data_IF_249286236204
#
_entry.id   IF_249286236204
#
_cell.length_a   1.000
_cell.length_b   1.000
_cell.length_c   1.000
_cell.angle_alpha   90.00
_cell.angle_beta   90.00
_cell.angle_gamma   90.00
#
_symmetry.space_group_name_H-M   'P 1'
#
loop_
_entity.id
_entity.type
_entity.pdbx_description
1 polymer ?
#
# COMPACT_ATOMS: atom_id res chain seq x y z
N UNK A 1 -80.90 12.11 -32.21
CA UNK A 1 -79.38 12.73 -32.53
C UNK A 1 -78.37 12.58 -31.02
N UNK A 2 -78.13 11.33 -30.38
CA UNK A 2 -76.99 10.50 -31.27
C UNK A 2 -75.79 10.87 -30.89
N UNK A 3 -74.99 10.51 -29.94
CA UNK A 3 -73.63 10.39 -30.06
C UNK A 3 -73.13 11.75 -28.80
N UNK A 4 -73.37 12.32 -27.75
CA UNK A 4 -72.49 12.99 -27.19
C UNK A 4 -71.94 12.74 -25.29
N UNK A 5 -72.90 11.35 -24.77
CA UNK A 5 -72.63 11.47 -22.97
C UNK A 5 -72.00 10.10 -22.63
N UNK A 6 -71.40 9.36 -23.61
CA UNK A 6 -70.91 8.20 -23.39
C UNK A 6 -69.24 7.90 -23.10
N UNK A 7 -68.62 9.06 -23.33
CA UNK A 7 -67.15 9.37 -23.20
C UNK A 7 -66.19 10.05 -21.85
N UNK A 8 -67.52 10.20 -20.89
CA UNK A 8 -66.62 10.97 -19.12
C UNK A 8 -66.85 9.15 -18.53
N UNK A 9 -67.76 8.02 -18.72
CA UNK A 9 -67.43 6.55 -17.86
C UNK A 9 -66.36 5.92 -18.26
N UNK A 10 -65.44 6.44 -19.30
CA UNK A 10 -65.10 5.15 -19.69
C UNK A 10 -63.01 5.81 -19.37
N UNK A 11 -63.13 6.91 -18.35
CA UNK A 11 -61.98 7.71 -18.15
C UNK A 11 -61.32 6.80 -16.42
N UNK A 12 -62.38 6.64 -16.36
CA UNK A 12 -62.24 6.08 -14.74
C UNK A 12 -62.43 4.84 -14.24
N UNK A 13 -61.57 3.90 -14.99
CA UNK A 13 -61.06 2.92 -14.69
C UNK A 13 -59.62 2.91 -14.82
N UNK A 14 -59.02 3.70 -15.39
CA UNK A 14 -57.71 3.49 -15.64
C UNK A 14 -56.60 4.84 -14.31
N UNK A 15 -57.06 4.32 -13.42
CA UNK A 15 -56.23 5.07 -11.90
C UNK A 15 -56.22 3.85 -11.07
N UNK A 16 -54.93 4.00 -10.71
CA UNK A 16 -54.03 3.04 -10.12
C UNK A 16 -53.52 1.62 -10.29
N UNK A 17 -52.69 1.46 -11.42
CA UNK A 17 -51.63 0.85 -10.92
C UNK A 17 -50.13 1.52 -11.17
N UNK A 18 -50.43 2.34 -10.33
CA UNK A 18 -49.25 2.49 -9.32
C UNK A 18 -48.80 2.22 -8.98
N UNK A 19 -47.44 1.22 -8.30
CA UNK A 19 -46.73 0.97 -7.12
C UNK A 19 -47.12 -0.02 -6.66
N UNK A 20 -46.91 -1.07 -7.26
CA UNK A 20 -47.14 -2.59 -6.56
C UNK A 20 -45.31 -2.95 -6.53
N UNK A 21 -45.07 -2.07 -5.97
CA UNK A 21 -43.35 -2.14 -5.39
C UNK A 21 -43.34 -2.99 -4.81
N UNK A 22 -43.02 -4.28 -4.76
CA UNK A 22 -43.03 -5.66 -3.56
C UNK A 22 -42.66 -4.98 -2.48
N UNK A 23 -43.82 -4.70 -1.19
CA UNK A 23 -43.49 -4.64 0.04
C UNK A 23 -42.08 -5.72 0.63
N UNK A 24 -41.03 -5.86 0.68
CA UNK A 24 -40.26 -6.47 1.13
C UNK A 24 -40.42 -6.00 2.83
N UNK A 25 -41.06 -6.99 3.66
CA UNK A 25 -41.18 -6.73 5.15
C UNK A 25 -39.71 -6.25 5.61
N UNK A 26 -39.43 -4.71 5.88
CA UNK A 26 -38.20 -4.62 6.63
C UNK A 26 -37.37 -5.66 7.68
N UNK A 27 -36.44 -6.24 6.62
CA UNK A 27 -35.31 -7.48 7.97
C UNK A 27 -35.49 -6.57 8.87
N UNK A 28 -35.92 -7.38 9.81
CA UNK A 28 -35.47 -7.82 11.48
C UNK A 28 -33.89 -7.42 11.58
N UNK A 29 -33.69 -6.13 12.24
CA UNK A 29 -32.67 -5.32 12.34
C UNK A 29 -31.20 -6.68 13.10
N UNK A 30 -31.70 -7.36 14.25
CA UNK A 30 -31.23 -8.63 14.30
C UNK A 30 -30.90 -9.29 13.47
N UNK A 31 -31.47 -9.38 12.31
CA UNK A 31 -31.77 -11.02 11.56
C UNK A 31 -30.44 -10.20 10.42
N UNK A 32 -30.64 -8.86 10.11
CA UNK A 32 -29.81 -8.38 9.20
C UNK A 32 -28.11 -8.30 9.80
N UNK A 33 -28.33 -8.08 10.97
CA UNK A 33 -27.29 -8.00 11.72
C UNK A 33 -26.09 -9.31 11.20
N UNK A 34 -27.13 -10.89 11.94
CA UNK A 34 -26.90 -11.67 11.97
C UNK A 34 -26.57 -12.03 10.76
N UNK A 35 -26.88 -11.90 9.48
CA UNK A 35 -26.61 -12.21 8.23
C UNK A 35 -24.92 -11.35 7.60
N UNK A 36 -24.99 -10.11 7.88
CA UNK A 36 -24.23 -9.77 7.68
C UNK A 36 -22.67 -9.78 8.28
N UNK A 37 -22.60 -10.33 9.67
CA UNK A 37 -21.41 -11.62 10.36
C UNK A 37 -21.45 -12.26 9.86
N UNK A 38 -22.62 -13.41 9.64
CA UNK A 38 -22.40 -14.55 8.86
C UNK A 38 -21.49 -14.50 7.33
N UNK A 39 -22.01 -13.52 6.77
CA UNK A 39 -21.44 -13.08 4.96
C UNK A 39 -20.07 -12.71 5.29
N UNK A 40 -20.18 -11.42 6.17
CA UNK A 40 -18.64 -10.85 6.34
C UNK A 40 -17.60 -12.18 6.97
N UNK A 41 -18.05 -13.23 7.52
CA UNK A 41 -17.29 -13.79 8.25
C UNK A 41 -16.47 -14.76 7.03
N UNK A 42 -18.35 -15.31 6.60
CA UNK A 42 -17.45 -16.37 4.82
C UNK A 42 -16.42 -15.67 4.46
N UNK A 43 -16.79 -14.35 3.69
CA UNK A 43 -16.07 -13.51 3.39
C UNK A 43 -14.86 -13.57 3.70
N UNK A 44 -14.57 -13.13 4.68
CA UNK A 44 -13.01 -12.94 5.22
C UNK A 44 -12.32 -14.80 5.39
N UNK A 45 -13.09 -15.51 5.57
CA UNK A 45 -12.59 -16.79 4.99
C UNK A 45 -11.92 -17.13 4.41
N UNK A 46 -12.90 -16.64 2.85
CA UNK A 46 -12.55 -17.30 1.79
C UNK A 46 -10.71 -16.06 1.40
N UNK A 47 -11.43 -14.96 2.12
CA UNK A 47 -10.04 -13.79 1.46
C UNK A 47 -8.74 -14.47 2.37
N UNK A 48 -8.60 -15.65 3.15
CA UNK A 48 -7.42 -15.99 3.53
C UNK A 48 -6.74 -17.23 2.97
N UNK A 49 -7.85 -17.42 1.86
CA UNK A 49 -7.03 -19.03 0.74
C UNK A 49 -5.80 -18.35 0.14
N UNK A 50 -6.08 -16.83 -0.56
CA UNK A 50 -5.43 -16.30 -1.29
C UNK A 50 -4.53 -15.59 -0.30
N UNK A 51 -2.92 -16.08 -0.35
CA UNK A 51 -2.03 -15.66 0.02
C UNK A 51 -0.72 -15.08 -0.59
N UNK A 52 -0.16 -13.88 -0.48
CA UNK A 52 0.80 -13.53 -1.25
C UNK A 52 2.32 -14.63 -1.16
N UNK A 53 3.27 -14.96 -1.68
CA UNK A 53 4.66 -15.32 -1.04
C UNK A 53 5.33 -14.09 -0.28
N UNK A 54 5.84 -14.35 0.57
CA UNK A 54 6.61 -13.52 1.68
C UNK A 54 7.76 -13.97 2.01
N UNK A 55 8.72 -14.69 0.86
CA UNK A 55 10.12 -15.40 0.83
C UNK A 55 10.72 -14.12 0.38
N UNK A 56 11.83 -14.11 1.67
CA UNK A 56 12.85 -13.40 1.02
C UNK A 56 13.96 -13.74 -0.03
N UNK A 57 14.63 -13.25 -1.13
CA UNK A 57 15.23 -13.63 -1.83
C UNK A 57 16.81 -14.02 -1.13
N UNK A 58 17.65 -14.72 -1.48
CA UNK A 58 18.59 -14.73 -1.39
C UNK A 58 19.89 -13.01 -1.03
N UNK A 59 20.81 -13.09 0.02
CA UNK A 59 21.07 -11.75 -0.10
C UNK A 59 22.62 -12.01 -0.40
N UNK A 60 23.37 -11.38 -1.67
CA UNK A 60 24.81 -11.17 -1.66
C UNK A 60 25.37 -10.10 -1.12
N UNK A 61 25.98 -10.07 -0.19
CA UNK A 61 26.74 -9.45 0.47
C UNK A 61 27.44 -8.44 0.07
N UNK A 62 28.19 -9.16 -0.91
CA UNK A 62 28.82 -8.03 -2.27
C UNK A 62 28.01 -7.44 -3.03
N UNK A 63 26.94 -7.62 -3.28
CA UNK A 63 25.74 -6.79 -4.16
C UNK A 63 25.36 -5.31 -3.44
N UNK A 64 25.69 -5.54 -1.99
CA UNK A 64 24.99 -4.57 -1.15
C UNK A 64 25.08 -3.02 -1.13
N UNK A 65 24.20 -2.37 -0.87
CA UNK A 65 24.25 -0.85 -0.77
C UNK A 65 25.62 -0.82 0.02
N UNK A 66 25.30 -1.44 1.50
CA UNK A 66 26.62 -1.14 2.20
C UNK A 66 27.95 -1.60 2.26
N UNK A 67 28.18 -2.30 1.37
CA UNK A 67 29.45 -2.77 0.62
C UNK A 67 30.03 -1.68 -0.60
N UNK A 68 29.48 -0.98 -0.93
CA UNK A 68 29.72 -0.06 -2.20
C UNK A 68 29.66 1.06 -1.56
N UNK A 69 28.56 1.65 -0.89
CA UNK A 69 28.68 3.17 -0.56
C UNK A 69 29.26 3.21 1.26
N UNK A 70 29.85 4.71 1.26
CA UNK A 70 30.36 5.16 2.71
C UNK A 70 28.89 5.13 3.51
N UNK A 71 28.71 4.21 4.18
CA UNK A 71 27.21 4.49 5.28
C UNK A 71 27.79 4.66 6.18
N UNK A 72 28.01 5.88 6.91
CA UNK A 72 28.24 5.78 9.01
C UNK A 72 26.85 5.13 9.02
N UNK A 73 27.53 4.66 10.74
CA UNK A 73 26.37 4.06 11.45
C UNK A 73 25.60 4.85 11.92
N UNK A 74 25.35 5.86 12.31
CA UNK A 74 23.85 6.30 12.08
C UNK A 74 23.10 6.65 11.08
N UNK A 75 23.69 6.68 10.19
CA UNK A 75 22.60 6.59 8.52
C UNK A 75 22.11 5.07 8.74
N UNK A 76 23.13 4.13 8.65
CA UNK A 76 22.60 2.35 8.69
C UNK A 76 21.50 2.42 9.90
N UNK A 77 21.56 2.52 10.62
CA UNK A 77 20.57 2.35 11.72
C UNK A 77 19.27 2.85 11.28
N UNK A 78 19.16 4.52 10.70
CA UNK A 78 18.19 5.14 10.34
C UNK A 78 17.44 4.37 9.11
N UNK A 79 18.06 3.79 7.84
CA UNK A 79 18.28 2.93 6.52
C UNK A 79 17.22 1.64 7.11
N UNK A 80 17.66 1.00 8.25
CA UNK A 80 17.70 -0.32 8.61
C UNK A 80 16.27 0.21 9.17
N UNK A 81 15.96 0.95 10.24
CA UNK A 81 14.78 0.96 10.74
C UNK A 81 13.42 1.83 10.02
N UNK A 82 13.51 2.64 8.30
CA UNK A 82 12.90 2.99 7.86
C UNK A 82 12.57 2.83 6.21
N UNK A 83 13.75 1.68 6.10
CA UNK A 83 13.66 1.71 4.49
C UNK A 83 13.99 -0.07 4.21
N UNK A 84 14.70 -0.66 5.04
CA UNK A 84 15.12 -1.86 5.01
C UNK A 84 13.90 -2.61 4.45
N UNK A 85 12.86 -2.94 5.53
CA UNK A 85 11.66 -4.10 5.46
C UNK A 85 10.74 -3.87 3.52
N UNK A 86 10.88 -2.47 3.27
CA UNK A 86 10.62 -2.55 1.86
C UNK A 86 11.57 -2.33 0.65
N UNK A 87 12.68 -2.03 0.81
CA UNK A 87 13.86 -1.59 0.09
C UNK A 87 15.18 -2.55 -0.06
N UNK A 88 14.70 -3.75 0.86
CA UNK A 88 15.63 -5.00 0.63
C UNK A 88 14.78 -5.80 0.90
N UNK A 89 16.18 -7.22 0.00
CA UNK A 89 15.87 -8.68 0.28
C UNK A 89 15.64 -9.26 1.52
N UNK A 90 15.95 -8.41 2.58
CA UNK A 90 15.87 -8.60 4.06
C UNK A 90 15.00 -8.36 4.54
N UNK A 91 13.18 -8.34 4.52
CA UNK A 91 12.25 -7.80 4.93
C UNK A 91 11.93 -8.55 6.23
N UNK A 92 11.55 -7.58 7.31
CA UNK A 92 11.04 -8.36 8.39
C UNK A 92 9.35 -8.33 8.19
N UNK A 93 9.06 -9.70 7.73
CA UNK A 93 7.33 -10.15 7.41
C UNK A 93 6.37 -9.85 8.94
N UNK A 94 6.05 -8.10 9.40
CA UNK A 94 5.25 -8.49 10.48
C UNK A 94 4.10 -9.59 10.70
N UNK A 95 3.83 -9.64 11.85
CA UNK A 95 2.58 -10.66 11.88
C UNK A 95 1.32 -10.85 11.16
N UNK A 96 0.76 -9.33 11.21
CA UNK A 96 -0.30 -8.89 10.29
C UNK A 96 -0.32 -9.19 8.65
N UNK A 97 1.11 -9.29 8.01
CA UNK A 97 1.11 -9.61 6.55
C UNK A 97 0.92 -11.15 6.51
N UNK A 98 0.28 -12.02 7.43
CA UNK A 98 -0.25 -13.10 7.22
C UNK A 98 -1.26 -13.26 7.17
N UNK A 99 -2.52 -12.11 7.80
CA UNK A 99 -4.05 -12.03 7.49
C UNK A 99 -4.46 -11.02 6.17
N UNK A 100 -5.15 -11.56 5.47
CA UNK A 100 -6.15 -10.91 4.57
C UNK A 100 -6.92 -10.18 5.40
N UNK A 101 -7.49 -8.66 4.40
CA UNK A 101 -6.38 -8.37 3.30
C UNK A 101 -5.06 -7.48 3.35
N UNK A 102 -4.25 -7.39 4.83
CA UNK A 102 -3.63 -6.46 5.05
C UNK A 102 -2.37 -7.30 4.37
N UNK A 103 -2.43 -8.37 4.70
CA UNK A 103 -1.32 -9.36 3.90
C UNK A 103 -0.86 -9.28 2.54
N UNK A 104 -1.84 -9.24 1.35
CA UNK A 104 -2.04 -8.42 0.56
C UNK A 104 -1.38 -6.96 0.15
N UNK A 105 -1.78 -6.19 0.83
CA UNK A 105 -1.19 -4.50 0.91
C UNK A 105 0.09 -4.71 1.29
N UNK A 106 0.88 -5.11 2.27
CA UNK A 106 1.97 -5.57 2.85
C UNK A 106 3.21 -6.24 1.71
N UNK A 107 2.71 -7.27 0.76
CA UNK A 107 3.42 -8.00 0.02
C UNK A 107 3.28 -6.99 -1.17
N UNK A 108 2.08 -6.30 -1.51
CA UNK A 108 2.48 -5.41 -2.38
C UNK A 108 3.47 -4.33 -2.35
N UNK A 109 3.54 -3.54 -1.20
CA UNK A 109 4.04 -2.19 -0.95
C UNK A 109 5.45 -2.87 -0.80
N UNK A 110 6.18 -3.90 -0.34
CA UNK A 110 7.42 -4.60 -0.62
C UNK A 110 7.97 -5.26 -2.03
N UNK A 111 6.71 -5.61 -2.79
CA UNK A 111 7.29 -5.81 -4.10
C UNK A 111 7.90 -4.57 -4.86
N UNK A 112 6.95 -3.47 -4.69
CA UNK A 112 6.79 -2.66 -5.49
C UNK A 112 8.02 -1.35 -4.80
N UNK A 113 8.23 -1.32 -3.74
CA UNK A 113 9.66 -0.83 -2.85
C UNK A 113 10.42 -1.63 -3.30
N UNK A 114 11.11 -2.52 -3.64
CA UNK A 114 12.10 -3.09 -4.00
C UNK A 114 11.98 -3.10 -5.86
N UNK A 115 10.91 -2.77 -6.44
CA UNK A 115 11.44 -2.84 -7.73
C UNK A 115 11.78 -0.55 -8.51
N UNK A 116 10.90 -0.16 -7.24
CA UNK A 116 11.83 1.29 -6.98
C UNK A 116 13.21 1.14 -6.85
N UNK A 117 13.76 0.56 -5.50
CA UNK A 117 15.22 0.31 -5.33
C UNK A 117 14.90 -0.95 -4.43
N UNK A 118 16.36 -1.69 -4.31
CA UNK A 118 16.54 -2.90 -3.55
C UNK A 118 18.25 -2.57 -3.36
N UNK A 119 17.84 -2.42 -1.85
CA UNK A 119 19.64 -2.19 -1.30
C UNK A 119 20.70 -3.02 -1.60
N UNK A 120 19.63 -4.45 -1.53
CA UNK A 120 20.34 -6.03 -1.62
C UNK A 120 20.82 -5.90 -3.21
N UNK A 121 20.58 -5.22 -3.77
CA UNK A 121 21.46 -5.66 -5.45
C UNK A 121 21.81 -3.72 -5.78
N UNK A 122 22.33 -3.50 -5.05
CA UNK A 122 22.91 -2.44 -5.56
C UNK A 122 24.11 -2.20 -6.38
N UNK A 123 25.03 -3.03 -6.82
CA UNK A 123 26.09 -3.69 -7.76
C UNK A 123 25.36 -3.96 -8.95
N UNK A 124 24.01 -4.28 -8.49
CA UNK A 124 23.35 -4.23 -10.25
C UNK A 124 22.92 -3.54 -11.02
N UNK A 125 22.55 -2.50 -10.16
CA UNK A 125 22.06 -1.18 -11.16
C UNK A 125 23.46 -0.50 -11.64
N UNK A 126 23.19 -0.37 -13.44
CA UNK A 126 23.91 0.77 -13.86
C UNK A 126 24.38 2.01 -13.37
N UNK A 127 25.30 3.24 -13.63
CA UNK A 127 25.57 4.16 -13.09
C UNK A 127 24.41 5.08 -12.88
N UNK A 128 24.08 5.72 -13.94
CA UNK A 128 22.63 6.67 -13.77
C UNK A 128 21.62 6.15 -13.06
N UNK A 129 21.03 5.03 -12.41
CA UNK A 129 20.03 4.01 -11.68
C UNK A 129 20.27 4.38 -10.48
N UNK A 130 21.66 4.25 -10.10
CA UNK A 130 22.42 4.11 -8.49
C UNK A 130 22.04 5.98 -8.46
N UNK A 131 22.51 7.07 -9.47
CA UNK A 131 22.74 8.33 -8.92
C UNK A 131 21.24 8.92 -8.76
N UNK A 132 19.87 8.59 -9.61
CA UNK A 132 18.41 8.49 -9.64
C UNK A 132 18.21 8.05 -8.47
N UNK A 133 18.49 6.88 -7.68
CA UNK A 133 17.83 6.69 -6.46
C UNK A 133 18.26 7.15 -5.50
N UNK A 134 19.99 7.70 -5.37
CA UNK A 134 20.14 8.64 -4.20
C UNK A 134 19.79 10.13 -4.19
N UNK A 135 19.25 10.20 -5.28
CA UNK A 135 18.29 11.49 -5.84
C UNK A 135 16.95 11.53 -4.93
N UNK A 136 16.60 10.22 -5.23
CA UNK A 136 15.25 9.63 -5.20
C UNK A 136 14.73 9.11 -3.75
N UNK A 137 15.64 9.23 -3.04
CA UNK A 137 16.26 9.01 -1.13
C UNK A 137 15.84 10.22 -0.91
N UNK A 138 17.22 11.19 -1.31
CA UNK A 138 16.89 12.75 -0.61
C UNK A 138 15.62 13.44 -1.03
N UNK A 139 14.92 13.43 -1.79
CA UNK A 139 13.74 14.36 -2.83
C UNK A 139 12.48 13.64 -1.38
N UNK A 140 12.22 12.17 -1.53
CA UNK A 140 11.07 11.39 -0.95
C UNK A 140 11.40 11.94 0.80
N UNK A 141 12.80 11.88 1.46
CA UNK A 141 12.90 11.71 2.66
C UNK A 141 12.48 13.26 3.02
N UNK A 142 12.87 14.22 2.29
CA UNK A 142 12.75 15.50 2.66
C UNK A 142 11.19 16.19 2.25
N UNK A 143 10.42 15.33 1.44
CA UNK A 143 9.62 15.68 1.29
C UNK A 143 8.19 15.50 1.97
N UNK A 144 8.92 14.69 2.76
CA UNK A 144 8.14 13.34 3.73
C UNK A 144 6.98 12.55 3.30
N UNK A 145 7.40 11.64 2.00
CA UNK A 145 6.84 11.08 1.51
C UNK A 145 7.34 9.52 1.70
N UNK A 146 8.71 9.26 1.70
CA UNK A 146 9.22 8.18 2.77
C UNK A 146 9.42 8.30 4.40
N UNK A 147 9.66 7.36 5.15
CA UNK A 147 8.56 6.21 5.11
C UNK A 147 7.01 6.85 4.56
N UNK A 148 6.41 5.89 4.14
CA UNK A 148 5.13 5.99 3.77
C UNK A 148 4.15 6.37 4.81
N UNK A 149 3.69 7.65 5.12
CA UNK A 149 2.78 8.23 6.47
C UNK A 149 1.85 6.54 6.67
N UNK A 150 0.92 6.16 5.73
CA UNK A 150 0.56 4.70 6.49
C UNK A 150 0.83 3.93 7.21
N UNK A 151 2.23 3.75 6.98
CA UNK A 151 3.56 3.09 7.28
C UNK A 151 3.50 3.48 8.99
N UNK A 152 4.15 4.87 9.06
CA UNK A 152 4.33 5.20 10.15
C UNK A 152 3.22 4.78 11.64
N UNK A 153 2.09 4.91 11.66
CA UNK A 153 1.00 4.38 12.64
C UNK A 153 1.36 2.93 13.37
N UNK A 154 1.93 1.62 12.38
CA UNK A 154 2.19 0.56 12.55
C UNK A 154 3.84 0.33 12.86
N UNK A 155 4.59 1.33 12.42
CA UNK A 155 5.99 1.31 12.80
C UNK A 155 6.40 2.60 13.30
N UNK A 156 6.09 3.49 14.44
CA UNK A 156 6.76 4.21 15.04
C UNK A 156 8.10 4.82 15.20
N UNK A 157 8.53 3.72 15.01
CA UNK A 157 10.38 3.53 14.77
C UNK A 157 10.67 3.85 13.48
N UNK A 158 9.88 4.07 12.26
CA UNK A 158 10.04 4.52 11.43
C UNK A 158 9.78 6.00 11.24
N UNK A 159 9.45 7.03 11.84
CA UNK A 159 9.55 8.05 12.29
C UNK A 159 10.73 8.70 11.84
N UNK A 160 10.80 9.42 10.80
CA UNK A 160 12.27 10.11 11.05
C UNK A 160 11.77 11.50 11.28
N UNK A 161 12.61 12.19 12.68
CA UNK A 161 12.96 13.26 13.22
C UNK A 161 13.25 14.75 12.01
N UNK A 162 13.37 15.86 12.13
CA UNK A 162 14.10 16.47 10.84
C UNK A 162 15.63 16.37 10.78
N UNK A 163 16.15 16.28 12.01
CA UNK A 163 17.69 16.16 11.89
C UNK A 163 18.04 15.05 11.38
N UNK A 164 17.25 13.51 11.56
CA UNK A 164 17.73 12.18 11.61
C UNK A 164 17.25 12.54 9.62
N UNK A 165 16.30 12.84 9.36
CA UNK A 165 16.03 13.36 7.90
C UNK A 165 16.79 14.01 7.43
N UNK A 166 17.98 15.35 7.62
CA UNK A 166 18.51 16.18 7.38
C UNK A 166 20.24 15.01 7.17
N UNK A 167 20.51 14.29 8.11
CA UNK A 167 21.44 13.18 8.10
C UNK A 167 21.15 12.16 6.88
N UNK A 168 20.19 11.73 6.28
CA UNK A 168 19.84 10.60 5.02
C UNK A 168 20.01 11.46 3.97
N UNK A 169 19.61 12.67 3.89
CA UNK A 169 19.68 13.53 2.80
C UNK A 169 20.94 14.19 2.40
N UNK A 170 21.78 14.57 3.23
CA UNK A 170 23.06 14.62 2.89
C UNK A 170 24.11 13.81 2.38
N UNK A 171 23.87 12.79 3.29
CA UNK A 171 24.24 11.23 3.50
C UNK A 171 23.91 11.15 1.47
N UNK A 172 23.25 10.90 1.32
CA UNK A 172 22.53 10.27 -0.05
C UNK A 172 23.19 11.37 -1.38
N UNK A 173 23.40 12.97 -0.65
CA UNK A 173 23.95 13.78 -1.57
C UNK A 173 25.10 13.46 -1.79
N UNK A 174 25.88 13.53 -0.64
CA UNK A 174 27.37 13.58 -0.91
C UNK A 174 27.61 11.54 -1.84
N UNK A 175 27.23 10.92 -1.27
CA UNK A 175 27.54 9.50 -2.35
C UNK A 175 27.42 10.14 -3.57
N UNK A 176 26.47 10.77 -4.01
CA UNK A 176 25.24 10.93 -5.65
C UNK A 176 26.79 11.82 -6.20
N UNK A 177 27.21 12.33 -5.70
CA UNK A 177 28.17 13.61 -6.05
C UNK A 177 29.59 12.90 -6.10
N UNK A 178 29.78 11.82 -4.89
CA UNK A 178 31.08 11.00 -5.26
C UNK A 178 30.79 9.48 -6.79
N UNK A 179 29.78 9.64 -6.39
CA UNK A 179 29.57 8.53 -7.94
C UNK A 179 29.91 9.46 -9.17
N UNK A 180 29.16 10.44 -9.61
CA UNK A 180 29.45 11.52 -10.68
C UNK A 180 30.74 11.67 -10.87
N UNK A 181 31.44 12.20 -9.70
CA UNK A 181 33.09 12.43 -9.66
C UNK A 181 34.23 11.69 -9.48
N UNK A 182 33.68 10.01 -10.14
CA UNK A 182 34.05 8.76 -10.40
C UNK A 182 34.09 8.56 -11.95
N UNK A 183 33.42 9.29 -12.67
CA UNK A 183 33.22 9.34 -13.92
C UNK A 183 34.59 10.30 -14.57
#
# INVERSE_FOLDING_TARGET
MTAMFAIVHRIAHIHLRHTAIHGRSPMNARKLVRTFLIVGGILFGLMQFVQPDRTNPPVDPSQTMQSALAVPADVSALLDRGCRDCHSNSTTWPFYSYIAPASWLVSYDVEEGRKHFNMSEWQKYKFSRKTNILGGIASTVKEKEMPMPKYIPLHPEADFTDAERQRIIDWAQSEAAKLMGEE
#
